data_IF_435955742175
#
_entry.id   IF_435955742175
#
_cell.length_a   1.000
_cell.length_b   1.000
_cell.length_c   1.000
_cell.angle_alpha   90.00
_cell.angle_beta   90.00
_cell.angle_gamma   90.00
#
_symmetry.space_group_name_H-M   'P 1'
#
loop_
_entity.id
_entity.type
_entity.pdbx_description
1 polymer ?
#
# COMPACT_ATOMS: atom_id res chain seq x y z
N UNK A 1 -18.05 9.31 -9.75
CA UNK A 1 -18.36 8.36 -8.34
C UNK A 1 -17.20 7.70 -8.23
N UNK A 2 -16.46 6.73 -9.34
CA UNK A 2 -15.11 6.16 -8.89
C UNK A 2 -14.07 6.97 -8.30
N UNK A 3 -13.52 8.13 -9.14
CA UNK A 3 -12.49 9.21 -8.04
C UNK A 3 -12.90 9.17 -6.95
N UNK A 4 -14.37 9.43 -6.26
CA UNK A 4 -14.59 9.25 -4.55
C UNK A 4 -14.25 8.40 -4.16
N UNK A 5 -14.60 7.09 -4.59
CA UNK A 5 -14.05 5.67 -3.90
C UNK A 5 -12.80 5.42 -4.02
N UNK A 6 -12.22 5.24 -5.17
CA UNK A 6 -10.68 5.36 -5.29
C UNK A 6 -9.96 6.20 -4.01
N UNK A 7 -10.22 7.41 -3.86
CA UNK A 7 -9.88 8.33 -2.43
C UNK A 7 -10.50 7.97 -1.17
N UNK A 8 -11.60 7.51 -0.92
CA UNK A 8 -12.01 6.80 0.27
C UNK A 8 -11.09 5.46 0.29
N UNK A 9 -10.96 4.55 -0.42
CA UNK A 9 -10.27 3.34 -0.54
C UNK A 9 -8.75 3.24 -0.10
N UNK A 10 -7.88 4.58 -0.73
CA UNK A 10 -6.75 4.74 -0.46
C UNK A 10 -6.66 5.39 0.86
N UNK A 11 -7.69 5.79 1.79
CA UNK A 11 -7.22 6.43 3.09
C UNK A 11 -7.59 5.42 3.51
N UNK A 12 -8.50 4.36 3.18
CA UNK A 12 -8.54 2.92 4.28
C UNK A 12 -7.42 2.31 4.06
N UNK A 13 -6.96 1.56 2.73
CA UNK A 13 -5.64 1.27 2.76
C UNK A 13 -4.27 1.90 3.55
N UNK A 14 -4.76 2.99 3.14
CA UNK A 14 -3.32 4.01 4.70
C UNK A 14 -3.11 3.57 5.75
N UNK A 15 -4.25 3.97 6.30
CA UNK A 15 -4.86 2.86 7.81
C UNK A 15 -4.82 1.64 7.91
N UNK A 16 -4.81 0.97 6.74
CA UNK A 16 -4.45 -0.40 7.54
C UNK A 16 -3.27 -1.12 7.45
N UNK A 17 -2.51 -0.11 6.96
CA UNK A 17 -0.71 -0.58 6.67
C UNK A 17 -0.19 0.21 7.22
N UNK A 18 -0.60 1.51 8.04
CA UNK A 18 -0.23 2.22 9.42
C UNK A 18 -0.25 1.61 10.61
N UNK A 19 -1.99 1.07 10.94
CA UNK A 19 -1.82 -0.15 11.81
C UNK A 19 -1.09 -1.41 12.07
N UNK A 20 -0.93 -1.82 10.26
CA UNK A 20 0.11 -3.24 10.24
C UNK A 20 1.58 -3.16 10.99
N UNK A 21 2.08 -1.74 10.07
CA UNK A 21 3.47 -1.62 10.90
C UNK A 21 3.56 -1.02 12.09
N UNK A 22 2.34 -0.54 12.64
CA UNK A 22 2.28 0.30 14.33
C UNK A 22 2.32 -1.00 14.66
N UNK A 23 1.37 -1.96 14.98
CA UNK A 23 1.56 -3.28 15.36
C UNK A 23 3.29 -3.84 15.18
N UNK A 24 3.63 -3.81 14.61
CA UNK A 24 4.98 -4.52 14.33
C UNK A 24 6.06 -4.00 14.62
N UNK A 25 5.58 -2.72 15.15
CA UNK A 25 6.87 -1.57 15.80
C UNK A 25 6.42 -1.48 17.46
N UNK A 26 5.26 -1.00 17.51
CA UNK A 26 5.19 -0.80 19.04
C UNK A 26 4.43 -2.43 19.65
N UNK A 27 4.06 -3.26 19.19
CA UNK A 27 2.79 -4.30 20.17
C UNK A 27 3.64 -5.79 19.59
N UNK A 28 4.80 -5.49 19.22
CA UNK A 28 5.24 -7.31 19.45
C UNK A 28 5.07 -8.09 20.52
N UNK A 29 5.35 -7.69 21.84
CA UNK A 29 4.92 -7.99 22.75
C UNK A 29 3.16 -8.57 22.73
N UNK A 30 2.65 -8.33 22.35
CA UNK A 30 1.38 -9.43 22.28
C UNK A 30 1.22 -10.21 21.29
N UNK A 31 0.69 -11.63 22.01
CA UNK A 31 0.91 -13.09 21.83
C UNK A 31 0.44 -12.43 20.09
N UNK A 32 -0.70 -12.01 20.00
CA UNK A 32 -1.15 -12.17 17.83
C UNK A 32 -1.09 -10.80 17.55
N UNK A 33 0.39 -10.43 17.48
CA UNK A 33 0.70 -9.02 16.89
C UNK A 33 1.27 -9.39 15.57
N UNK A 34 1.40 -10.69 15.13
CA UNK A 34 2.12 -11.11 13.96
C UNK A 34 0.43 -11.61 12.78
N UNK A 35 -0.20 -12.06 13.43
CA UNK A 35 -1.64 -12.50 13.18
C UNK A 35 -2.31 -11.26 12.63
N UNK A 36 -2.24 -9.96 13.61
CA UNK A 36 -2.82 -8.39 13.01
C UNK A 36 -2.06 -7.95 12.31
N UNK A 37 -0.87 -7.75 12.34
CA UNK A 37 0.23 -7.31 11.18
C UNK A 37 0.07 -7.85 9.85
N UNK A 38 0.06 -9.28 9.49
CA UNK A 38 -0.44 -9.90 8.58
C UNK A 38 -1.89 -9.80 7.82
N UNK A 39 -2.89 -9.70 8.89
CA UNK A 39 -4.53 -9.15 8.40
C UNK A 39 -4.49 -7.87 7.76
N UNK A 40 -3.94 -7.32 8.53
CA UNK A 40 -4.42 -5.54 8.19
C UNK A 40 -3.57 -5.10 7.02
N UNK A 41 -2.19 -5.68 6.72
CA UNK A 41 -1.62 -5.65 5.41
C UNK A 41 -1.60 -6.33 4.53
N UNK A 42 -2.30 -7.71 4.55
CA UNK A 42 -3.05 -8.40 3.72
C UNK A 42 -4.80 -6.96 3.16
N UNK A 43 -5.40 -7.39 3.97
CA UNK A 43 -6.33 -6.32 3.59
C UNK A 43 -6.32 -4.74 2.97
N UNK A 44 -5.04 -4.34 3.76
CA UNK A 44 -4.64 -3.17 3.08
C UNK A 44 -4.06 -3.36 1.11
N UNK A 45 -3.38 -4.01 1.21
CA UNK A 45 -2.97 -4.59 -0.39
C UNK A 45 -4.73 -4.74 -1.28
N UNK A 46 -5.80 -5.30 -0.55
CA UNK A 46 -6.57 -6.25 -1.56
C UNK A 46 -7.73 -4.42 -1.85
N UNK A 47 -7.68 -3.61 -0.46
CA UNK A 47 -7.94 -2.30 -0.92
C UNK A 47 -7.98 -1.26 -1.60
N UNK A 48 -6.15 -1.13 -1.84
CA UNK A 48 -5.40 -0.87 -3.17
C UNK A 48 -5.89 -1.08 -4.23
N UNK A 49 -5.48 -2.38 -4.48
CA UNK A 49 -5.99 -3.15 -5.61
C UNK A 49 -7.46 -2.57 -6.10
N UNK A 50 -8.77 -2.80 -5.24
CA UNK A 50 -9.74 -2.21 -5.56
C UNK A 50 -9.68 -0.83 -5.59
N UNK A 51 -8.90 0.37 -4.85
CA UNK A 51 -9.58 1.11 -5.35
C UNK A 51 -8.51 1.57 -6.52
N UNK A 52 -7.26 1.14 -7.20
CA UNK A 52 -6.76 1.32 -8.04
C UNK A 52 -7.57 0.93 -9.20
N UNK A 53 -8.26 -0.84 -8.89
CA UNK A 53 -8.88 -0.34 -10.44
C UNK A 53 -10.10 0.56 -10.61
N UNK A 54 -10.42 1.20 -9.29
CA UNK A 54 -11.68 2.25 -9.54
C UNK A 54 -11.17 3.53 -10.68
N UNK A 55 -9.62 3.75 -10.10
CA UNK A 55 -8.85 4.91 -11.03
C UNK A 55 -8.83 4.43 -12.39
N UNK A 56 -8.57 3.03 -12.12
CA UNK A 56 -7.87 2.51 -13.42
C UNK A 56 -9.19 2.66 -14.42
N UNK A 57 -10.44 2.26 -14.24
CA UNK A 57 -12.08 2.49 -14.88
C UNK A 57 -12.42 3.77 -15.14
N UNK A 58 -11.74 4.70 -14.06
CA UNK A 58 -12.16 5.75 -14.63
C UNK A 58 -11.72 6.88 -15.33
N UNK A 59 -10.33 6.85 -15.83
CA UNK A 59 -9.55 6.91 -16.56
C UNK A 59 -9.82 6.53 -18.00
N UNK A 60 -10.41 5.00 -18.18
CA UNK A 60 -10.43 4.32 -19.52
C UNK A 60 -11.87 5.05 -19.63
N UNK A 61 -12.70 5.12 -18.88
CA UNK A 61 -14.37 5.33 -19.16
C UNK A 61 -14.25 6.78 -19.68
N UNK A 62 -13.12 7.99 -19.22
CA UNK A 62 -13.06 9.25 -19.75
C UNK A 62 -12.20 9.44 -20.55
N UNK A 63 -11.59 8.91 -21.16
CA UNK A 63 -10.85 8.74 -22.45
C UNK A 63 -9.30 9.20 -22.14
N UNK A 64 -9.12 9.07 -20.57
CA UNK A 64 -7.74 10.09 -20.07
C UNK A 64 -6.64 9.32 -20.24
N UNK A 65 -5.46 9.62 -20.29
CA UNK A 65 -3.86 9.39 -20.23
C UNK A 65 -3.79 8.50 -18.91
N UNK A 66 -3.50 7.03 -19.07
CA UNK A 66 -2.46 7.07 -18.20
C UNK A 66 -1.58 7.29 -17.31
N UNK A 67 -0.69 7.49 -16.02
CA UNK A 67 0.29 7.23 -15.90
C UNK A 67 0.76 9.19 -16.67
N UNK A 68 -0.23 9.98 -16.81
CA UNK A 68 0.18 11.35 -17.32
C UNK A 68 0.81 12.44 -16.23
N UNK A 69 1.02 11.81 -14.88
CA UNK A 69 1.66 12.99 -13.86
C UNK A 69 2.33 11.89 -12.87
N UNK A 70 2.83 13.00 -11.44
CA UNK A 70 3.86 12.32 -10.73
C UNK A 70 3.11 11.50 -10.10
N UNK A 71 1.96 11.63 -9.48
CA UNK A 71 0.49 11.07 -8.22
C UNK A 71 0.58 9.53 -9.31
N UNK A 72 0.28 9.57 -10.64
CA UNK A 72 0.05 8.19 -10.65
C UNK A 72 1.28 7.30 -11.34
N UNK A 73 2.58 7.74 -10.82
CA UNK A 73 4.07 7.06 -11.40
C UNK A 73 4.12 6.83 -9.97
N UNK A 74 4.10 7.70 -8.78
CA UNK A 74 4.44 7.33 -7.45
C UNK A 74 3.33 6.16 -7.20
N UNK A 75 2.09 6.31 -7.30
CA UNK A 75 0.77 5.08 -7.27
C UNK A 75 1.48 3.75 -7.69
N UNK A 76 1.83 3.72 -8.68
CA UNK A 76 2.28 2.57 -9.12
C UNK A 76 3.64 2.03 -8.40
N UNK A 77 4.33 2.48 -8.33
CA UNK A 77 5.71 2.14 -7.59
C UNK A 77 4.73 1.63 -5.85
N UNK A 78 3.77 2.67 -5.25
CA UNK A 78 3.59 1.99 -4.14
C UNK A 78 2.87 0.89 -4.40
N UNK A 79 1.85 0.76 -5.03
CA UNK A 79 1.42 -0.99 -5.47
C UNK A 79 2.24 -1.92 -5.67
N UNK A 80 3.01 -1.74 -6.61
CA UNK A 80 4.60 -2.47 -6.82
C UNK A 80 5.17 -3.61 -5.92
N UNK A 81 5.47 -2.06 -4.91
CA UNK A 81 6.13 -2.14 -3.35
C UNK A 81 5.30 -2.68 -2.35
N UNK A 82 3.98 -2.26 -2.68
CA UNK A 82 3.23 -3.29 -1.41
C UNK A 82 3.05 -4.61 -1.40
N UNK A 83 2.93 -5.19 -3.07
CA UNK A 83 2.65 -6.19 -3.26
C UNK A 83 4.02 -7.11 -3.00
N UNK A 84 5.39 -6.60 -3.28
CA UNK A 84 6.32 -7.08 -3.40
C UNK A 84 6.57 -7.88 -1.95
N UNK A 85 6.45 -6.52 -0.91
CA UNK A 85 6.65 -6.77 0.28
C UNK A 85 6.44 -7.32 1.10
N UNK A 86 4.30 -8.16 1.24
CA UNK A 86 3.37 -9.27 1.23
C UNK A 86 4.09 -10.20 1.03
N UNK A 87 4.54 -10.12 -0.49
CA UNK A 87 4.80 -11.71 -0.81
C UNK A 87 6.26 -11.67 -0.06
N UNK A 88 7.27 -10.76 -0.21
CA UNK A 88 8.28 -11.56 1.35
C UNK A 88 8.02 -11.42 2.36
N UNK A 89 6.45 -11.06 3.36
CA UNK A 89 6.22 -11.04 4.15
C UNK A 89 6.15 -12.45 4.49
N UNK A 90 5.27 -13.09 3.35
CA UNK A 90 4.63 -15.05 3.23
C UNK A 90 6.14 -15.84 3.25
N UNK A 91 6.66 -15.26 2.22
CA UNK A 91 7.91 -15.96 1.87
C UNK A 91 9.41 -16.02 2.74
N UNK A 92 9.48 -15.23 3.61
CA UNK A 92 9.86 -15.15 5.03
C UNK A 92 10.21 -16.18 5.69
N UNK A 93 8.79 -16.88 5.83
CA UNK A 93 8.82 -18.20 6.69
C UNK A 93 9.40 -19.35 5.71
N UNK A 94 9.12 -19.41 4.43
CA UNK A 94 9.93 -20.55 3.64
C UNK A 94 11.05 -20.45 3.33
N UNK A 95 11.95 -19.32 3.11
CA UNK A 95 13.01 -18.85 2.77
C UNK A 95 13.82 -19.88 3.32
N UNK A 96 15.21 -20.09 2.26
CA UNK A 96 16.19 -20.74 2.66
C UNK A 96 17.36 -19.32 4.01
N UNK A 97 17.33 -18.24 3.13
CA UNK A 97 17.98 -17.34 4.17
C UNK A 97 16.70 -16.45 4.24
N UNK A 98 16.38 -16.68 5.40
CA UNK A 98 15.38 -15.98 6.32
C UNK A 98 15.66 -14.58 6.87
N UNK A 99 17.04 -14.38 7.55
CA UNK A 99 17.71 -13.18 7.53
C UNK A 99 17.73 -11.80 6.71
N UNK A 100 18.26 -12.37 5.55
CA UNK A 100 18.19 -12.05 3.90
C UNK A 100 16.42 -11.38 3.89
N UNK A 101 15.98 -12.21 3.55
CA UNK A 101 14.27 -11.98 3.53
C UNK A 101 13.63 -10.99 4.58
N UNK A 102 14.19 -11.13 5.31
CA UNK A 102 13.74 -10.49 6.77
C UNK A 102 13.85 -8.83 6.40
N UNK A 103 15.08 -8.84 6.37
CA UNK A 103 15.54 -7.36 5.90
C UNK A 103 15.36 -6.52 4.92
N UNK A 104 14.91 -7.18 3.40
CA UNK A 104 14.39 -7.06 2.15
C UNK A 104 13.36 -6.84 2.22
N UNK A 105 12.35 -7.44 3.39
CA UNK A 105 10.66 -7.32 3.97
C UNK A 105 10.33 -6.08 5.11
N UNK A 106 11.52 -5.67 5.51
CA UNK A 106 11.97 -4.53 6.48
C UNK A 106 12.53 -3.08 5.45
N UNK A 107 12.33 -3.35 4.81
CA UNK A 107 13.28 -2.13 3.87
C UNK A 107 12.45 -1.89 3.11
N UNK A 108 11.70 -2.81 2.08
CA UNK A 108 10.51 -2.68 1.08
C UNK A 108 9.73 -2.36 1.70
N UNK A 109 9.16 -2.82 2.96
CA UNK A 109 8.12 -2.11 4.06
C UNK A 109 7.80 -0.80 4.45
N UNK A 110 9.15 -0.09 4.42
CA UNK A 110 9.40 1.52 4.76
C UNK A 110 9.18 2.11 3.41
N UNK A 111 9.87 1.73 2.44
CA UNK A 111 9.54 2.34 1.50
C UNK A 111 8.77 2.60 0.62
N UNK A 112 7.82 1.68 0.82
CA UNK A 112 6.17 0.86 0.28
C UNK A 112 5.09 1.77 1.47
N UNK A 113 5.41 2.24 2.52
CA UNK A 113 4.90 2.85 3.34
C UNK A 113 5.13 4.53 3.18
N UNK A 114 6.33 5.07 2.69
CA UNK A 114 6.59 5.87 2.40
C UNK A 114 5.82 6.30 1.21
N UNK A 115 6.01 5.58 0.26
CA UNK A 115 5.49 5.52 -1.00
C UNK A 115 3.62 6.07 -1.06
N UNK A 116 3.57 4.91 -0.37
CA UNK A 116 1.77 4.79 0.31
C UNK A 116 1.11 6.25 0.64
N UNK A 117 1.69 7.06 1.37
CA UNK A 117 1.81 8.10 2.36
C UNK A 117 2.04 9.68 1.03
N UNK A 118 2.70 9.23 0.36
CA UNK A 118 3.39 10.11 -0.13
C UNK A 118 2.01 10.50 -1.88
N UNK A 119 1.92 9.27 -1.83
CA UNK A 119 0.91 8.68 -3.23
C UNK A 119 -0.63 9.84 -3.27
N UNK A 120 -1.17 9.32 -2.10
CA UNK A 120 -2.64 10.43 -1.46
C UNK A 120 -2.31 11.92 -1.49
N UNK A 121 -1.34 12.00 -0.94
CA UNK A 121 -0.86 13.21 -0.50
C UNK A 121 -0.37 14.29 -2.03
N UNK A 122 -0.08 13.46 -2.86
CA UNK A 122 -0.28 14.07 -4.67
C UNK A 122 -0.98 14.05 -5.00
N UNK A 123 -1.89 13.24 -5.01
CA UNK A 123 -3.26 13.05 -5.55
C UNK A 123 -4.40 14.25 -4.96
N UNK A 124 -4.47 14.22 -3.68
CA UNK A 124 -4.94 15.82 -3.02
C UNK A 124 -4.65 17.17 -3.53
N UNK A 125 -3.24 17.13 -3.70
CA UNK A 125 -2.47 18.34 -4.34
C UNK A 125 -3.52 18.64 -5.63
N UNK A 126 -3.17 17.16 -6.47
CA UNK A 126 -3.62 17.63 -7.94
C UNK A 126 -5.15 18.33 -8.05
N UNK A 127 -5.27 18.24 -6.69
CA UNK A 127 -7.59 18.17 -6.99
C UNK A 127 -7.36 19.74 -6.37
N UNK A 128 -6.21 19.90 -5.64
CA UNK A 128 -6.44 21.25 -5.35
C UNK A 128 -6.64 21.12 -3.93
N UNK A 129 -6.81 19.77 -2.64
CA UNK A 129 -7.20 20.40 -1.11
C UNK A 129 -5.90 20.83 -0.71
N UNK A 130 -4.67 20.53 -1.12
CA UNK A 130 -3.67 21.06 -0.17
C UNK A 130 -2.95 22.14 -1.87
#
# INVERSE_FOLDING_TARGET
>A
MLIVLHLVLMIAAVICFMTGVGVAMFARKRKNWLRLHKAMNTAGVMVVLAGVTMAFVNVVTSAGNHLSGLHQWVGLIAIVLCCLTLYLGFYSFKATNKTAVRAAHRWSGRFSLIAMLTAPILGLMMIGVL
#
